data_IF_147221541493
#
_entry.id   IF_147221541493
#
_cell.length_a   1.000
_cell.length_b   1.000
_cell.length_c   1.000
_cell.angle_alpha   90.00
_cell.angle_beta   90.00
_cell.angle_gamma   90.00
#
_symmetry.space_group_name_H-M   'P 1'
#
loop_
_entity.id
_entity.type
_entity.pdbx_description
1 polymer ?
#
# COMPACT_ATOMS: atom_id res chain seq x y z
N UNK A 1 -6.14 -32.74 -6.53
CA UNK A 1 -6.35 -32.20 -5.22
C UNK A 1 -7.08 -31.19 -5.24
N UNK A 2 -7.21 -29.74 -5.78
CA UNK A 2 -7.69 -28.82 -5.95
C UNK A 2 -8.97 -28.95 -6.19
N UNK A 3 -9.34 -29.45 -7.61
CA UNK A 3 -11.18 -29.93 -8.04
C UNK A 3 -11.83 -30.51 -7.07
N UNK A 4 -11.13 -32.20 -5.97
CA UNK A 4 -11.89 -32.74 -5.25
C UNK A 4 -12.13 -31.80 -4.01
N UNK A 5 -11.21 -30.71 -3.90
CA UNK A 5 -11.52 -29.98 -2.77
C UNK A 5 -12.74 -28.66 -2.95
N UNK A 6 -12.53 -28.43 -3.97
CA UNK A 6 -14.03 -27.98 -4.38
C UNK A 6 -15.13 -28.43 -4.55
N UNK A 7 -15.52 -29.64 -5.05
CA UNK A 7 -16.31 -30.68 -4.63
C UNK A 7 -17.01 -30.94 -3.82
N UNK A 8 -16.02 -31.43 -2.98
CA UNK A 8 -16.13 -31.47 -1.41
C UNK A 8 -17.25 -30.22 -0.89
N UNK A 9 -16.47 -29.61 -0.71
CA UNK A 9 -17.29 -27.47 -0.41
C UNK A 9 -18.70 -27.54 -1.15
N UNK A 10 -18.68 -27.60 -2.33
CA UNK A 10 -19.88 -27.50 -2.98
C UNK A 10 -20.71 -28.70 -2.88
N UNK A 11 -20.60 -29.67 -2.80
CA UNK A 11 -21.43 -31.40 -2.88
C UNK A 11 -21.79 -31.74 -1.20
N UNK A 12 -20.36 -31.70 -0.65
CA UNK A 12 -20.46 -33.07 0.91
C UNK A 12 -20.22 -31.91 2.12
N UNK A 13 -20.01 -30.35 2.23
CA UNK A 13 -19.74 -29.74 3.11
C UNK A 13 -20.64 -28.87 3.77
N UNK A 14 -21.78 -28.54 2.72
CA UNK A 14 -22.51 -27.92 2.21
C UNK A 14 -22.67 -26.94 2.78
N UNK A 15 -20.87 -25.95 2.55
CA UNK A 15 -20.85 -24.33 2.41
C UNK A 15 -21.89 -23.55 1.81
N UNK A 16 -22.33 -22.82 2.26
CA UNK A 16 -23.06 -21.34 1.53
C UNK A 16 -22.41 -20.43 0.77
N UNK A 17 -21.28 -20.37 1.40
CA UNK A 17 -20.17 -18.95 0.80
C UNK A 17 -18.83 -19.38 1.35
N UNK A 18 -18.21 -18.75 0.07
CA UNK A 18 -16.50 -19.01 0.55
C UNK A 18 -16.05 -17.63 1.20
N UNK A 19 -15.19 -17.60 2.10
CA UNK A 19 -14.37 -16.39 2.57
C UNK A 19 -13.27 -16.48 1.91
N UNK A 20 -12.47 -15.81 0.95
CA UNK A 20 -10.98 -15.98 0.62
C UNK A 20 -10.44 -15.16 1.59
N UNK A 21 -9.03 -15.10 2.01
CA UNK A 21 -8.37 -14.15 2.56
C UNK A 21 -7.26 -14.26 2.64
N UNK A 22 -6.39 -13.10 2.19
CA UNK A 22 -5.14 -13.07 1.59
C UNK A 22 -5.16 -11.77 0.45
N UNK A 23 -3.90 -11.31 -0.03
CA UNK A 23 -3.87 -10.18 -0.99
C UNK A 23 -4.09 -10.82 -2.46
N UNK A 24 -4.00 -12.06 -2.39
CA UNK A 24 -4.70 -12.63 -3.63
C UNK A 24 -5.11 -14.22 -3.75
N UNK A 25 -5.22 -15.02 -4.37
CA UNK A 25 -5.76 -16.45 -4.80
C UNK A 25 -4.92 -17.02 -5.64
N UNK A 26 -4.89 -18.23 -5.77
CA UNK A 26 -4.55 -18.94 -7.31
C UNK A 26 -5.72 -19.05 -8.05
N UNK A 27 -6.85 -19.09 -7.11
CA UNK A 27 -8.14 -19.81 -7.85
C UNK A 27 -8.37 -18.64 -8.98
N UNK A 28 -8.78 -17.73 -8.79
CA UNK A 28 -9.11 -16.82 -9.99
C UNK A 28 -7.73 -16.73 -11.06
N UNK A 29 -6.54 -17.11 -11.22
CA UNK A 29 -5.75 -17.14 -11.76
C UNK A 29 -5.61 -19.09 -12.96
N UNK A 30 -6.33 -19.44 -12.35
CA UNK A 30 -6.55 -21.05 -13.01
C UNK A 30 -6.50 -20.59 -14.55
N UNK A 31 -6.41 -21.99 -15.49
CA UNK A 31 -6.58 -21.69 -16.65
C UNK A 31 -7.86 -21.51 -16.96
N UNK A 32 -8.29 -21.03 -18.50
CA UNK A 32 -9.90 -20.49 -18.71
C UNK A 32 -9.82 -19.27 -19.59
N UNK A 33 -11.24 -18.93 -19.44
CA UNK A 33 -11.42 -17.45 -20.25
C UNK A 33 -11.08 -16.85 -19.13
N UNK A 34 -11.04 -15.15 -19.60
CA UNK A 34 -10.42 -14.18 -18.89
C UNK A 34 -11.50 -13.74 -18.24
N UNK A 35 -12.41 -13.78 -18.92
CA UNK A 35 -14.09 -13.46 -18.27
C UNK A 35 -15.11 -14.24 -18.68
N UNK A 36 -16.77 -13.73 -18.09
CA UNK A 36 -17.57 -14.96 -18.47
C UNK A 36 -16.91 -16.08 -18.90
N UNK A 37 -16.84 -17.40 -17.53
CA UNK A 37 -16.59 -18.25 -17.69
C UNK A 37 -17.53 -19.55 -17.98
N UNK A 38 -16.57 -20.27 -19.02
CA UNK A 38 -17.86 -21.83 -18.96
C UNK A 38 -17.79 -22.77 -18.12
N UNK A 39 -18.57 -23.93 -18.08
CA UNK A 39 -18.93 -25.04 -17.03
C UNK A 39 -16.92 -25.73 -17.40
N UNK A 40 -16.51 -25.54 -18.05
CA UNK A 40 -14.92 -26.09 -18.51
C UNK A 40 -13.94 -25.41 -18.09
N UNK A 41 -13.98 -24.02 -17.67
CA UNK A 41 -13.03 -23.43 -16.79
C UNK A 41 -12.83 -23.42 -15.57
N UNK A 42 -11.46 -23.77 -15.18
CA UNK A 42 -11.38 -24.24 -13.76
C UNK A 42 -12.11 -23.86 -12.12
N UNK A 43 -11.81 -22.22 -12.27
CA UNK A 43 -12.59 -21.45 -11.32
C UNK A 43 -13.80 -21.85 -11.27
N UNK A 44 -14.90 -22.13 -12.37
CA UNK A 44 -15.59 -22.49 -12.51
C UNK A 44 -16.37 -23.79 -11.96
N UNK A 45 -14.93 -24.61 -12.57
CA UNK A 45 -15.12 -26.50 -11.73
C UNK A 45 -15.08 -26.18 -9.91
N UNK A 46 -14.38 -25.22 -9.00
CA UNK A 46 -13.75 -24.80 -8.15
C UNK A 46 -14.78 -24.79 -7.37
N UNK A 47 -15.55 -23.46 -7.88
CA UNK A 47 -16.40 -22.87 -7.10
C UNK A 47 -17.90 -23.02 -7.04
N UNK A 48 -17.96 -23.25 -8.17
CA UNK A 48 -19.02 -23.49 -9.35
C UNK A 48 -20.36 -22.11 -8.92
N UNK A 49 -21.27 -22.39 -8.68
CA UNK A 49 -22.14 -21.05 -7.97
C UNK A 49 -22.10 -20.43 -6.41
N UNK A 50 -21.34 -21.21 -5.44
CA UNK A 50 -20.80 -20.31 -4.48
C UNK A 50 -20.50 -19.25 -4.15
N UNK A 51 -21.24 -18.51 -3.31
CA UNK A 51 -20.74 -16.87 -3.07
C UNK A 51 -19.26 -16.83 -3.21
N UNK A 52 -18.71 -15.77 -3.35
CA UNK A 52 -17.27 -15.92 -2.74
C UNK A 52 -17.04 -14.04 -2.41
N UNK A 53 -16.89 -14.27 -1.19
CA UNK A 53 -16.72 -13.12 -0.31
C UNK A 53 -15.07 -13.01 0.12
N UNK A 54 -14.25 -11.62 -0.29
CA UNK A 54 -13.12 -11.22 -0.55
C UNK A 54 -12.80 -10.14 0.27
N UNK A 55 -11.95 -10.19 1.26
CA UNK A 55 -11.56 -9.27 2.44
C UNK A 55 -10.21 -8.97 1.05
N UNK A 56 -9.79 -7.96 0.61
CA UNK A 56 -9.12 -7.94 -0.08
C UNK A 56 -8.22 -6.27 -0.44
N UNK A 57 -7.34 -6.11 -0.76
CA UNK A 57 -6.56 -4.97 -0.04
C UNK A 57 -6.73 -3.37 -1.28
N UNK A 58 -7.41 -2.38 -0.75
CA UNK A 58 -7.69 -1.29 -1.58
C UNK A 58 -6.73 -0.64 -2.63
N UNK A 59 -5.47 -0.77 -2.29
CA UNK A 59 -4.08 -0.52 -2.93
C UNK A 59 -3.88 -1.50 -4.22
N UNK A 60 -4.60 -2.77 -4.54
CA UNK A 60 -4.70 -3.31 -5.43
C UNK A 60 -5.37 -4.01 -6.11
N UNK A 61 -6.16 -2.46 -7.15
CA UNK A 61 -7.35 -2.55 -7.97
C UNK A 61 -7.37 -4.09 -9.15
N UNK A 62 -5.82 -3.93 -9.69
CA UNK A 62 -5.57 -5.04 -10.72
C UNK A 62 -6.16 -6.46 -10.31
N UNK A 63 -5.78 -6.64 -9.63
CA UNK A 63 -5.92 -8.20 -8.88
C UNK A 63 -7.26 -8.29 -8.28
N UNK A 64 -8.32 -7.17 -8.09
CA UNK A 64 -9.24 -7.02 -7.54
C UNK A 64 -10.51 -7.19 -8.74
N UNK A 65 -9.90 -6.68 -9.51
CA UNK A 65 -10.63 -7.01 -11.06
C UNK A 65 -10.34 -8.38 -11.78
N UNK A 66 -9.45 -8.76 -11.64
CA UNK A 66 -9.41 -10.44 -11.82
C UNK A 66 -10.31 -11.37 -10.99
N UNK A 67 -10.50 -11.03 -9.49
CA UNK A 67 -11.21 -11.61 -8.55
C UNK A 67 -13.01 -11.64 -8.99
N UNK A 68 -13.05 -10.29 -9.42
CA UNK A 68 -14.41 -10.04 -9.41
C UNK A 68 -14.70 -10.65 -10.98
N UNK A 69 -14.04 -10.77 -12.08
CA UNK A 69 -14.35 -11.29 -13.19
C UNK A 69 -14.39 -13.23 -13.42
N UNK A 70 -13.42 -13.22 -12.50
CA UNK A 70 -13.07 -15.13 -12.64
C UNK A 70 -13.91 -16.07 -11.70
N UNK A 71 -14.18 -14.81 -10.82
CA UNK A 71 -15.04 -15.74 -9.48
C UNK A 71 -16.01 -15.33 -8.49
N UNK A 72 -16.52 -14.16 -9.30
CA UNK A 72 -17.70 -13.83 -9.03
C UNK A 72 -17.31 -12.86 -7.72
N UNK A 73 -16.23 -12.63 -7.60
CA UNK A 73 -15.92 -12.24 -5.94
C UNK A 73 -16.40 -10.72 -5.65
N UNK A 74 -17.47 -10.75 -4.47
CA UNK A 74 -17.49 -9.45 -3.38
C UNK A 74 -16.00 -9.29 -3.20
N UNK A 75 -15.46 -8.08 -3.29
CA UNK A 75 -14.32 -7.56 -3.06
C UNK A 75 -14.08 -6.76 -2.10
N UNK A 76 -14.47 -6.80 -0.89
CA UNK A 76 -14.58 -5.96 0.10
C UNK A 76 -12.89 -5.53 0.56
N UNK A 77 -12.60 -4.19 0.26
CA UNK A 77 -11.91 -3.16 0.44
C UNK A 77 -11.73 -3.24 1.85
N UNK A 78 -10.35 -3.45 1.92
CA UNK A 78 -9.80 -3.16 3.46
C UNK A 78 -8.34 -2.07 3.59
N UNK A 79 -8.09 -1.64 4.62
CA UNK A 79 -7.15 -0.16 4.82
C UNK A 79 -5.67 -1.42 4.74
N UNK A 80 -4.61 -0.77 3.97
CA UNK A 80 -3.04 -0.95 3.98
C UNK A 80 -3.03 -0.91 5.39
N UNK A 81 -1.33 -1.62 6.04
CA UNK A 81 -0.92 -1.46 6.83
C UNK A 81 -0.59 -0.03 7.06
N UNK A 82 -0.89 0.05 8.60
CA UNK A 82 -0.03 1.80 8.87
C UNK A 82 1.39 1.79 8.13
N UNK A 83 1.37 3.11 7.95
CA UNK A 83 2.62 3.27 7.70
C UNK A 83 3.49 4.40 8.63
N UNK A 84 4.83 4.14 8.57
CA UNK A 84 5.35 5.00 9.96
C UNK A 84 6.57 5.56 8.79
N UNK A 85 7.08 6.61 9.00
CA UNK A 85 8.71 7.04 9.18
C UNK A 85 9.91 6.49 9.31
N UNK A 86 10.41 5.53 8.49
CA UNK A 86 11.70 5.13 8.34
C UNK A 86 12.18 4.92 9.62
N UNK A 87 12.67 6.17 10.60
CA UNK A 87 13.29 6.82 11.43
C UNK A 87 14.74 6.64 10.72
N UNK A 88 15.69 6.88 11.56
CA UNK A 88 16.84 7.78 11.61
C UNK A 88 17.73 6.50 12.10
N UNK A 89 18.76 5.95 11.72
CA UNK A 89 19.35 5.43 12.31
C UNK A 89 20.58 6.53 13.45
N UNK A 90 21.45 5.67 14.00
CA UNK A 90 22.25 7.17 15.02
C UNK A 90 23.27 7.31 14.09
N UNK A 91 23.39 7.05 13.02
CA UNK A 91 24.76 7.99 12.11
C UNK A 91 23.70 8.90 11.01
N UNK A 92 22.61 8.31 10.84
CA UNK A 92 21.49 9.56 10.36
C UNK A 92 21.07 10.55 10.72
N UNK A 93 20.69 9.92 12.69
CA UNK A 93 20.02 11.20 13.51
C UNK A 93 21.53 12.43 13.63
N UNK A 94 22.31 11.74 13.43
CA UNK A 94 23.48 12.64 14.07
C UNK A 94 24.24 13.48 12.66
N UNK A 95 23.87 13.24 11.41
CA UNK A 95 24.26 13.74 10.11
C UNK A 95 22.96 15.09 10.24
N UNK A 96 21.43 14.53 10.20
CA UNK A 96 20.66 15.34 10.63
C UNK A 96 20.74 16.85 11.45
N UNK A 97 21.00 16.23 13.06
CA UNK A 97 21.40 17.08 13.48
C UNK A 97 22.61 18.36 13.44
N UNK A 98 23.37 18.02 12.82
CA UNK A 98 24.76 18.95 12.29
C UNK A 98 24.37 19.38 10.95
N UNK A 99 23.22 19.00 10.00
CA UNK A 99 22.92 19.94 9.14
C UNK A 99 21.58 21.05 9.31
N UNK A 100 20.68 20.70 10.97
CA UNK A 100 19.92 21.62 11.30
C UNK A 100 20.83 22.69 11.61
N UNK A 101 21.57 22.54 13.00
CA UNK A 101 22.74 23.15 13.05
C UNK A 101 23.57 24.05 12.47
N UNK A 102 23.72 23.26 10.80
CA UNK A 102 24.15 24.39 9.78
C UNK A 102 23.10 25.33 9.49
N UNK A 103 21.98 24.50 9.50
CA UNK A 103 21.05 26.10 8.91
C UNK A 103 20.87 27.06 10.28
N UNK A 104 20.90 27.04 11.43
CA UNK A 104 20.49 27.82 12.47
C UNK A 104 22.03 28.60 12.26
N UNK A 105 23.21 28.11 11.67
CA UNK A 105 24.42 29.03 11.84
C UNK A 105 23.98 29.65 10.24
N UNK A 106 23.58 29.78 9.26
CA UNK A 106 23.45 30.50 8.51
C UNK A 106 23.16 31.99 8.58
N UNK A 107 23.43 32.95 8.44
CA UNK A 107 23.24 34.45 8.55
C UNK A 107 23.56 35.02 9.52
N UNK A 108 24.12 34.16 10.36
CA UNK A 108 24.66 34.45 12.18
C UNK A 108 26.38 34.53 12.31
N UNK A 109 26.68 33.13 12.18
CA UNK A 109 28.52 33.23 12.04
C UNK A 109 28.73 32.37 11.11
N UNK A 110 29.67 33.35 9.82
CA UNK A 110 30.19 32.30 8.60
C UNK A 110 31.11 31.48 9.81
N UNK A 111 31.96 31.39 10.20
CA UNK A 111 33.08 30.77 10.87
C UNK A 111 32.46 29.34 11.21
N UNK A 112 31.19 29.27 12.10
CA UNK A 112 30.99 28.35 12.74
C UNK A 112 29.90 27.11 11.27
N UNK A 113 29.19 28.12 10.48
CA UNK A 113 28.86 27.48 9.14
C UNK A 113 30.04 27.03 8.33
N UNK A 114 31.14 27.38 8.55
CA UNK A 114 32.39 26.87 7.15
C UNK A 114 32.37 25.49 8.16
N UNK A 115 32.49 25.56 9.47
CA UNK A 115 33.03 24.25 10.18
C UNK A 115 32.52 22.88 10.19
N UNK A 116 31.15 23.53 10.59
CA UNK A 116 29.47 22.57 10.54
C UNK A 116 29.49 21.78 8.76
N UNK A 117 29.88 22.14 7.94
CA UNK A 117 29.71 22.58 6.42
C UNK A 117 30.77 21.33 6.45
N UNK A 118 32.17 21.11 6.69
CA UNK A 118 33.19 20.63 6.54
C UNK A 118 32.72 19.23 7.26
N UNK A 119 32.47 19.24 8.57
CA UNK A 119 32.21 18.25 10.13
C UNK A 119 30.75 17.14 9.31
N UNK A 120 30.09 18.09 8.51
CA UNK A 120 28.86 16.90 8.04
C UNK A 120 29.37 16.49 6.80
N UNK A 121 30.00 16.73 5.97
CA UNK A 121 30.70 15.88 4.66
C UNK A 121 31.50 14.73 4.96
N UNK A 122 32.36 15.34 6.28
CA UNK A 122 33.27 14.31 7.02
C UNK A 122 32.29 13.29 7.75
N UNK A 123 31.99 13.68 8.76
CA UNK A 123 30.59 12.79 8.86
C UNK A 123 29.91 11.59 8.20
N UNK A 124 29.28 12.11 7.11
CA UNK A 124 28.99 11.06 6.03
C UNK A 124 29.64 10.67 5.11
N UNK A 125 31.04 10.99 5.05
CA UNK A 125 32.15 10.40 4.75
C UNK A 125 32.25 8.76 5.03
N UNK A 126 32.66 8.98 6.67
CA UNK A 126 33.11 8.27 7.57
C UNK A 126 31.86 7.03 7.75
N UNK A 127 30.66 7.16 7.46
CA UNK A 127 29.56 6.81 7.86
C UNK A 127 29.19 5.55 6.98
N UNK A 128 29.65 6.24 5.86
CA UNK A 128 29.31 5.87 4.41
C UNK A 128 27.99 6.41 3.86
N UNK A 129 27.40 7.24 4.52
CA UNK A 129 25.89 7.72 3.97
C UNK A 129 26.29 9.26 2.59
N UNK A 130 27.60 9.51 2.70
CA UNK A 130 28.39 10.11 1.52
C UNK A 130 27.81 9.47 0.24
N UNK A 131 27.91 8.08 0.24
CA UNK A 131 27.46 7.63 -1.16
C UNK A 131 25.62 7.49 -1.25
N UNK A 132 25.03 7.04 -0.16
CA UNK A 132 23.69 6.58 -0.25
C UNK A 132 23.03 8.17 -0.79
N UNK A 133 23.66 9.25 -0.27
CA UNK A 133 23.16 10.09 -0.76
C UNK A 133 23.88 11.32 -2.08
N UNK A 134 24.36 10.03 -2.54
CA UNK A 134 24.79 10.19 -4.12
C UNK A 134 25.83 11.94 -4.56
N UNK A 135 26.82 11.50 -3.18
CA UNK A 135 27.75 12.71 -3.50
C UNK A 135 29.32 12.00 -3.93
N UNK A 136 29.35 12.92 -4.86
CA UNK A 136 31.50 12.50 -5.56
C UNK A 136 32.41 12.71 -4.26
N UNK A 137 33.43 11.90 -4.74
CA UNK A 137 34.59 12.17 -4.01
C UNK A 137 35.15 13.67 -4.66
N UNK A 138 34.59 13.84 -5.51
CA UNK A 138 35.15 15.65 -6.40
C UNK A 138 34.10 16.77 -6.63
N UNK A 139 33.22 16.63 -5.43
CA UNK A 139 32.12 17.30 -5.39
C UNK A 139 32.80 18.67 -4.16
N UNK A 140 32.26 20.07 -4.82
CA UNK A 140 32.47 20.95 -3.88
C UNK A 140 31.32 20.81 -2.69
N UNK A 141 32.12 21.18 -1.42
CA UNK A 141 31.34 21.06 0.15
C UNK A 141 30.23 21.71 0.01
N UNK A 142 29.73 22.52 -0.84
CA UNK A 142 28.27 22.99 -1.15
C UNK A 142 27.43 22.39 -1.81
N UNK A 143 27.72 21.73 -2.51
CA UNK A 143 27.16 21.10 -3.44
C UNK A 143 26.85 19.51 -2.57
N UNK A 144 27.64 18.81 -2.27
CA UNK A 144 27.96 17.86 -1.29
C UNK A 144 26.78 17.67 -0.19
N UNK A 145 27.02 19.16 0.47
CA UNK A 145 25.45 19.52 1.75
C UNK A 145 24.44 19.36 0.89
N UNK A 146 24.26 20.12 -0.14
CA UNK A 146 22.87 20.06 -0.84
C UNK A 146 21.95 18.76 -0.85
N UNK A 147 23.36 18.02 -1.41
CA UNK A 147 22.70 16.57 -1.77
C UNK A 147 22.52 15.65 -0.82
N UNK A 148 23.76 15.84 0.34
CA UNK A 148 22.83 15.55 2.04
C UNK A 148 21.44 15.38 2.25
N UNK A 149 21.31 17.48 2.49
CA UNK A 149 20.41 17.53 2.84
C UNK A 149 18.75 16.97 2.12
N UNK A 150 19.21 16.84 0.77
CA UNK A 150 17.71 16.58 0.15
C UNK A 150 17.82 15.20 0.28
N UNK A 151 18.89 13.95 0.51
CA UNK A 151 18.78 12.73 0.91
C UNK A 151 18.27 12.42 2.05
N UNK A 152 18.26 13.17 3.27
CA UNK A 152 17.83 13.17 4.71
C UNK A 152 16.32 13.95 4.74
N UNK A 153 15.87 14.76 3.31
CA UNK A 153 14.48 15.12 3.19
C UNK A 153 13.77 13.78 2.79
N UNK A 154 14.25 13.03 1.85
CA UNK A 154 13.82 11.86 1.00
C UNK A 154 13.56 10.66 1.82
N UNK A 155 14.60 10.65 3.00
CA UNK A 155 14.34 9.80 3.95
C UNK A 155 13.65 9.77 5.19
N UNK A 156 13.38 10.71 5.13
CA UNK A 156 12.42 11.40 6.61
C UNK A 156 10.87 11.09 5.26
N UNK A 157 10.92 11.25 4.44
CA UNK A 157 9.57 10.94 3.80
C UNK A 157 9.48 9.87 3.29
N UNK A 158 10.23 8.67 3.78
CA UNK A 158 9.98 7.24 2.83
C UNK A 158 9.34 6.76 4.57
N UNK A 159 8.07 6.64 3.76
CA UNK A 159 6.48 5.59 4.80
C UNK A 159 7.29 4.10 4.26
N UNK A 160 7.61 3.48 5.64
CA UNK A 160 8.03 2.00 5.71
C UNK A 160 6.04 1.25 6.26
N UNK A 161 6.29 0.15 6.03
CA UNK A 161 5.00 -0.01 6.61
C UNK A 161 5.03 -0.53 8.15
N UNK A 162 4.41 -0.10 8.99
CA UNK A 162 4.38 -0.48 10.51
C UNK A 162 3.98 -1.75 11.35
N UNK A 163 4.11 -2.97 10.78
CA UNK A 163 3.30 -3.98 10.88
C UNK A 163 2.22 -4.38 9.95
N UNK A 164 0.90 -4.46 10.32
CA UNK A 164 -0.09 -5.66 9.55
C UNK A 164 -1.30 -5.04 10.07
N UNK A 165 -2.22 -4.99 9.21
CA UNK A 165 -3.55 -4.51 8.84
C UNK A 165 -4.62 -5.73 9.71
N UNK A 166 -5.26 -5.32 10.96
CA UNK A 166 -6.10 -6.41 11.09
C UNK A 166 -7.59 -6.12 10.89
N UNK A 167 -7.85 -6.35 9.86
CA UNK A 167 -9.35 -6.55 9.15
C UNK A 167 -10.58 -6.43 10.41
N UNK A 168 -11.11 -5.34 9.96
CA UNK A 168 -12.27 -4.89 10.67
C UNK A 168 -12.02 -4.43 12.83
N UNK A 169 -10.19 -3.80 12.73
CA UNK A 169 -9.69 -2.94 13.83
C UNK A 169 -9.13 -2.17 13.25
N UNK A 170 -9.25 -1.13 13.87
CA UNK A 170 -8.13 0.48 14.06
C UNK A 170 -7.73 0.55 16.03
N UNK A 171 -6.49 0.81 15.11
CA UNK A 171 -5.30 0.65 16.80
C UNK A 171 -6.32 1.84 17.63
N UNK A 172 -6.34 1.31 18.90
CA UNK A 172 -6.54 2.25 19.87
C UNK A 172 -5.96 3.76 19.98
N UNK A 173 -5.05 3.94 19.79
CA UNK A 173 -4.89 5.75 19.42
C UNK A 173 -4.73 6.00 17.71
N UNK A 174 -5.58 5.54 16.89
CA UNK A 174 -6.17 5.68 15.60
C UNK A 174 -7.07 7.18 15.71
N UNK A 175 -5.80 8.22 15.39
CA UNK A 175 -6.58 9.82 15.20
C UNK A 175 -7.60 9.72 14.06
N UNK A 176 -7.11 9.11 12.69
CA UNK A 176 -7.72 9.81 11.44
C UNK A 176 -9.50 8.49 11.25
N UNK A 177 -10.23 9.78 11.11
CA UNK A 177 -11.89 8.77 11.63
C UNK A 177 -11.86 8.45 10.50
N UNK A 178 -11.28 8.23 9.62
CA UNK A 178 -11.93 7.82 8.22
C UNK A 178 -11.59 6.36 8.48
N UNK A 179 -10.53 6.34 8.95
CA UNK A 179 -9.82 4.83 9.25
C UNK A 179 -10.13 4.13 10.32
N UNK A 180 -11.18 4.90 11.44
CA UNK A 180 -11.87 4.54 12.19
C UNK A 180 -13.01 4.07 11.68
N UNK A 181 -13.70 4.62 11.06
CA UNK A 181 -14.69 4.50 9.88
C UNK A 181 -14.69 3.08 9.57
N UNK A 182 -13.34 2.94 8.55
CA UNK A 182 -13.43 2.10 7.65
C UNK A 182 -13.10 0.46 8.47
N UNK A 183 -12.42 0.67 10.09
CA UNK A 183 -12.68 -0.59 10.58
C UNK A 183 -14.12 -1.18 10.58
N UNK A 184 -14.88 -0.23 10.75
CA UNK A 184 -16.54 -0.53 11.47
C UNK A 184 -16.70 -1.36 10.31
N UNK A 185 -16.39 -0.23 9.18
CA UNK A 185 -17.59 -0.68 7.61
C UNK A 185 -17.07 -2.10 6.98
N UNK A 186 -15.41 -2.46 7.14
CA UNK A 186 -14.97 -3.52 6.93
C UNK A 186 -15.59 -4.74 7.73
N UNK A 187 -15.58 -4.72 8.87
CA UNK A 187 -16.84 -5.60 10.10
C UNK A 187 -17.92 -5.84 9.55
N UNK A 188 -18.76 -5.06 9.30
CA UNK A 188 -20.25 -4.42 9.08
C UNK A 188 -20.32 -4.90 7.82
N UNK A 189 -19.65 -4.93 6.77
CA UNK A 189 -20.19 -5.26 5.51
C UNK A 189 -19.76 -6.43 5.11
N UNK A 190 -18.47 -7.32 5.43
CA UNK A 190 -18.33 -8.81 5.37
C UNK A 190 -19.32 -9.42 6.03
N UNK A 191 -20.32 -8.87 7.28
CA UNK A 191 -21.59 -9.85 7.90
C UNK A 191 -22.81 -9.12 6.83
N UNK A 192 -23.17 -8.30 6.28
CA UNK A 192 -24.01 -7.65 5.00
C UNK A 192 -23.43 -8.62 4.10
N UNK A 193 -22.30 -9.16 3.57
CA UNK A 193 -22.35 -9.63 2.36
C UNK A 193 -22.70 -11.44 2.78
N UNK A 194 -22.31 -11.68 3.81
CA UNK A 194 -22.30 -13.11 4.14
C UNK A 194 -24.26 -13.21 4.25
N UNK A 195 -24.93 -12.17 5.14
CA UNK A 195 -26.36 -12.02 4.45
C UNK A 195 -26.96 -11.63 3.74
N UNK A 196 -26.13 -12.21 2.37
CA UNK A 196 -26.97 -11.75 1.11
C UNK A 196 -27.10 -10.64 0.86
N UNK A 197 -26.80 -9.48 1.19
CA UNK A 197 -26.82 -7.97 1.57
C UNK A 197 -26.12 -6.95 0.53
N UNK A 198 -26.68 -6.58 -0.56
CA UNK A 198 -26.06 -5.46 -1.45
C UNK A 198 -24.81 -4.43 0.01
N UNK A 199 -23.66 -4.97 -1.25
CA UNK A 199 -22.26 -4.03 -0.32
C UNK A 199 -22.38 -2.54 -1.11
N UNK A 200 -22.16 -1.72 -0.99
CA UNK A 200 -22.27 -0.91 -1.49
C UNK A 200 -20.60 -0.67 -2.37
N UNK A 201 -20.34 -0.16 -3.89
CA UNK A 201 -19.21 -0.01 -3.85
C UNK A 201 -18.52 1.37 -4.04
N UNK A 202 -17.09 1.08 -3.96
CA UNK A 202 -16.29 1.91 -3.49
C UNK A 202 -14.80 2.19 -4.43
N UNK A 203 -14.47 3.15 -4.57
CA UNK A 203 -12.81 3.24 -5.81
C UNK A 203 -12.31 2.30 -4.67
N UNK A 204 -10.77 2.02 -5.65
CA UNK A 204 -9.42 1.05 -5.57
C UNK A 204 -8.46 2.41 -5.52
N UNK A 205 -7.60 2.47 -4.92
CA UNK A 205 -6.10 2.60 -5.25
C UNK A 205 -5.22 3.00 -3.36
N UNK A 206 -4.39 3.71 -3.70
CA UNK A 206 -2.90 3.69 -2.51
C UNK A 206 -4.02 5.02 -1.87
N UNK A 207 -4.37 4.70 -0.41
CA UNK A 207 -4.52 6.37 0.64
C UNK A 207 -3.35 6.95 0.70
N UNK A 208 -2.33 6.82 0.97
CA UNK A 208 -0.95 7.32 1.03
C UNK A 208 -0.57 8.08 -0.44
N UNK A 209 -1.02 7.68 -1.58
CA UNK A 209 -0.48 8.22 -2.99
C UNK A 209 -1.82 9.09 -3.36
N UNK A 210 -2.32 10.19 -2.09
CA UNK A 210 -3.23 11.08 -1.82
C UNK A 210 -4.64 10.12 -2.57
N UNK A 211 -5.05 9.17 -2.74
CA UNK A 211 -6.35 9.14 -2.97
C UNK A 211 -7.13 8.66 -2.41
N UNK A 212 -7.25 9.62 -1.13
CA UNK A 212 -8.34 9.70 -0.22
C UNK A 212 -9.75 9.04 -0.24
N UNK A 213 -10.12 9.07 -1.58
CA UNK A 213 -11.69 9.00 -1.99
C UNK A 213 -12.08 7.28 -1.74
N UNK A 214 -10.52 6.50 -1.71
CA UNK A 214 -11.10 5.26 -0.96
C UNK A 214 -11.40 5.08 0.44
N UNK A 215 -11.44 6.08 0.81
CA UNK A 215 -11.46 5.88 2.07
C UNK A 215 -13.37 6.20 2.15
N UNK A 216 -13.99 6.17 3.38
CA UNK A 216 -13.65 4.48 4.17
C UNK A 216 -13.48 3.63 3.51
N UNK A 217 -13.35 1.94 4.01
CA UNK A 217 -12.82 0.96 2.78
C UNK A 217 -14.51 0.00 3.46
N UNK A 218 -14.14 -0.82 3.25
CA UNK A 218 -15.39 -2.24 3.74
C UNK A 218 -16.45 -1.68 2.36
N UNK A 219 -15.99 -1.11 1.55
CA UNK A 219 -16.79 -1.58 0.31
C UNK A 219 -16.65 -2.22 -0.75
N UNK A 220 -17.22 -2.78 -1.61
CA UNK A 220 -17.31 -3.36 -2.89
C UNK A 220 -16.13 -2.72 -3.86
N UNK A 221 -14.81 -3.08 -4.34
CA UNK A 221 -14.46 -2.53 -5.10
C UNK A 221 -14.69 -2.58 -6.34
N UNK A 222 -14.31 -0.74 -7.18
CA UNK A 222 -14.24 -0.91 -8.52
C UNK A 222 -12.85 -0.17 -9.13
N UNK A 223 -12.77 -0.84 -10.26
CA UNK A 223 -11.50 -0.55 -10.84
C UNK A 223 -11.68 1.01 -11.68
N UNK A 224 -10.55 1.48 -12.29
CA UNK A 224 -10.24 2.64 -13.22
C UNK A 224 -11.46 2.08 -14.48
N UNK A 225 -11.68 3.20 -15.30
CA UNK A 225 -12.37 3.10 -16.65
C UNK A 225 -10.93 2.55 -17.38
N UNK A 226 -10.72 1.65 -18.19
CA UNK A 226 -9.69 1.22 -19.07
C UNK A 226 -9.35 2.57 -20.34
N UNK A 227 -10.80 2.70 -20.59
CA UNK A 227 -10.72 3.86 -21.75
C UNK A 227 -10.13 5.51 -21.26
N UNK A 228 -10.35 5.57 -19.87
CA UNK A 228 -9.79 6.73 -19.68
C UNK A 228 -8.40 6.87 -19.70
N UNK A 229 -7.24 5.68 -19.67
CA UNK A 229 -6.18 5.13 -19.40
C UNK A 229 -5.37 5.35 -20.55
N UNK A 230 -4.10 6.17 -20.81
CA UNK A 230 -3.72 6.66 -19.80
C UNK A 230 -3.80 8.12 -19.64
N UNK A 231 -4.35 8.46 -17.93
CA UNK A 231 -4.64 10.16 -18.21
C UNK A 231 -3.84 11.40 -18.27
N UNK A 232 -3.94 11.83 -18.94
CA UNK A 232 -2.81 13.79 -19.03
C UNK A 232 -1.76 13.53 -18.35
N UNK A 233 -1.93 13.36 -17.06
CA UNK A 233 -0.55 13.51 -15.59
C UNK A 233 0.28 12.35 -15.81
N UNK A 234 -0.76 10.79 -16.23
CA UNK A 234 0.13 9.75 -16.53
C UNK A 234 1.02 10.02 -17.50
N UNK A 235 0.70 10.46 -18.54
CA UNK A 235 1.47 10.33 -19.83
C UNK A 235 2.34 11.70 -19.67
N UNK A 236 2.07 12.62 -19.04
CA UNK A 236 3.32 13.74 -19.07
C UNK A 236 4.21 13.04 -17.99
N UNK A 237 4.12 12.12 -17.29
CA UNK A 237 4.93 11.96 -16.37
C UNK A 237 5.56 10.30 -16.62
N UNK A 238 5.00 9.47 -17.85
CA UNK A 238 5.61 8.49 -18.36
C UNK A 238 6.63 8.28 -19.53
#
# INVERSE_FOLDING_TARGET
>A
ELIAFGLWLQKSLGVHAIVHVGAHGTLEWLPGKAVALSDTCFPEIVTGSLPVIYPFIVSNPGEAAQAKRRIAAVTLGHLPPPLTGAGLDEAQQRLERLVDEYAQADGLDRRRRDRLAKLIVETARKTGLASEAGVAKTDQPDEALRRIDAWLCDLKDFAVKDGLHVYGRAPEDEVDPLRRQSAEAEKANLLAALDGRHVKAGPAGAPARGRSDVLPTGRNLFTSDPRTMPTPTAHDLG
#
